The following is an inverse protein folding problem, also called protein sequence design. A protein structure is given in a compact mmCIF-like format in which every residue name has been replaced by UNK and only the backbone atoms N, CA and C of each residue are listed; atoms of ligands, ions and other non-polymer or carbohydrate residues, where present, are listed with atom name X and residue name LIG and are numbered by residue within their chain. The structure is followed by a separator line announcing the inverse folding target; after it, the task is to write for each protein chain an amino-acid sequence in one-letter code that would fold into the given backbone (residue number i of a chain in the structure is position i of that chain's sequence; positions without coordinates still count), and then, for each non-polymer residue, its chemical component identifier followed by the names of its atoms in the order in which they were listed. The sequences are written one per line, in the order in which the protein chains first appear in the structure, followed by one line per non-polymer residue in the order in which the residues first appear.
data_IF_919514181705
#
_entry.id   IF_919514181705
#
_cell.length_a   1.000
_cell.length_b   1.000
_cell.length_c   1.000
_cell.angle_alpha   90.00
_cell.angle_beta   90.00
_cell.angle_gamma   90.00
#
_symmetry.space_group_name_H-M   'P 1'
#
loop_
_entity.id
_entity.type
_entity.pdbx_description
1 polymer ?
#
# COMPACT_ATOMS: atom_id res chain seq x y z
N UNK A 1 5.07 -2.19 -9.01
CA UNK A 1 5.30 -2.91 -7.98
C UNK A 1 4.64 -4.30 -7.69
N UNK A 2 5.40 -5.42 -6.86
CA UNK A 2 4.48 -6.58 -6.56
C UNK A 2 4.74 -6.66 -5.41
N UNK A 3 4.78 -5.19 -3.87
CA UNK A 3 4.92 -5.85 -2.94
C UNK A 3 3.48 -6.11 -2.43
N UNK A 4 2.45 -6.00 -3.20
CA UNK A 4 1.05 -6.42 -3.01
C UNK A 4 0.65 -8.00 -2.40
N UNK A 5 1.84 -8.95 -3.23
CA UNK A 5 2.09 -9.94 -3.11
C UNK A 5 1.87 -10.78 -1.72
N UNK A 6 2.36 -10.15 -0.55
CA UNK A 6 2.60 -9.92 0.78
C UNK A 6 1.80 -9.80 1.36
N UNK A 7 0.38 -9.75 0.79
CA UNK A 7 -0.80 -10.03 1.56
C UNK A 7 -1.22 -11.02 1.31
N UNK A 8 -1.26 -12.12 0.41
CA UNK A 8 -2.00 -13.29 -0.09
C UNK A 8 -0.61 -14.41 0.40
N UNK A 9 -0.52 -15.41 0.83
CA UNK A 9 0.15 -16.74 1.04
C UNK A 9 0.29 -17.47 -0.24
N UNK A 10 -0.93 -17.38 -0.84
CA UNK A 10 -0.97 -18.31 -2.19
C UNK A 10 -1.76 -17.36 -3.11
N UNK A 11 -0.97 -16.85 -3.96
CA UNK A 11 -1.69 -16.11 -5.15
C UNK A 11 -2.34 -16.18 -6.07
N UNK A 12 -3.32 -16.35 -6.71
CA UNK A 12 -3.60 -16.90 -7.94
C UNK A 12 -3.86 -16.02 -8.66
N UNK A 13 -3.56 -15.47 -9.90
CA UNK A 13 -3.85 -14.54 -10.80
C UNK A 13 -4.44 -15.05 -12.54
N UNK A 14 -5.69 -14.67 -12.25
CA UNK A 14 -6.10 -14.65 -13.40
C UNK A 14 -6.07 -13.49 -14.41
N UNK A 15 -6.17 -13.98 -15.44
CA UNK A 15 -5.86 -13.34 -16.78
C UNK A 15 -7.06 -13.08 -17.90
N UNK A 16 -6.95 -12.03 -18.73
CA UNK A 16 -8.39 -11.88 -19.92
C UNK A 16 -9.57 -11.57 -19.23
N UNK A 17 -9.99 -11.01 -17.75
CA UNK A 17 -10.88 -10.75 -17.30
C UNK A 17 -10.86 -8.89 -18.11
N UNK A 18 -11.99 -8.22 -18.00
CA UNK A 18 -11.96 -7.35 -17.85
C UNK A 18 -12.06 -6.02 -16.61
N UNK A 19 -11.28 -5.69 -16.39
CA UNK A 19 -11.26 -4.65 -15.49
C UNK A 19 -10.87 -3.38 -15.70
N UNK A 20 -11.80 -2.46 -14.67
CA UNK A 20 -12.40 -1.49 -15.00
C UNK A 20 -10.72 0.09 -15.35
N UNK A 21 -10.78 0.65 -16.67
CA UNK A 21 -9.75 0.91 -17.17
C UNK A 21 -9.26 2.15 -15.95
N UNK A 22 -7.83 1.99 -15.74
CA UNK A 22 -7.07 2.71 -14.88
C UNK A 22 -6.54 4.29 -15.59
N UNK A 23 -7.32 5.41 -14.98
CA UNK A 23 -7.09 6.78 -15.14
C UNK A 23 -5.21 7.17 -15.34
N UNK A 24 -4.84 5.84 -14.50
CA UNK A 24 -2.96 5.60 -14.34
C UNK A 24 -2.78 4.61 -14.46
N UNK A 25 -2.04 4.29 -15.33
CA UNK A 25 -1.20 2.96 -15.55
C UNK A 25 -0.22 2.63 -14.46
N UNK A 26 -0.68 2.62 -13.22
CA UNK A 26 0.24 2.11 -12.10
C UNK A 26 -0.07 0.67 -12.20
N UNK A 27 0.98 0.18 -12.12
CA UNK A 27 1.39 -1.40 -11.29
C UNK A 27 0.75 -1.55 -10.06
N UNK A 28 0.02 -2.38 -9.69
CA UNK A 28 -0.63 -2.97 -8.31
C UNK A 28 -1.56 -3.89 -8.36
N UNK A 29 -2.59 -3.88 -7.30
CA UNK A 29 -3.89 -4.74 -7.30
C UNK A 29 -4.89 -3.54 -6.68
N UNK A 30 -5.90 -3.53 -7.43
CA UNK A 30 -7.09 -2.96 -7.24
C UNK A 30 -7.79 -3.75 -6.52
N UNK A 31 -8.02 -2.84 -5.12
CA UNK A 31 -9.26 -3.47 -4.14
C UNK A 31 -9.55 -2.96 -2.89
N UNK A 32 -10.98 -3.12 -2.48
CA UNK A 32 -11.26 -1.77 -1.36
C UNK A 32 -10.84 -1.73 -0.43
N UNK A 33 -10.74 -0.60 0.40
CA UNK A 33 -9.99 -0.48 1.53
C UNK A 33 -10.44 -1.68 3.03
N UNK A 34 -11.33 -2.10 2.96
CA UNK A 34 -12.34 -3.01 3.85
C UNK A 34 -11.27 -4.37 3.48
N UNK A 35 -11.50 -4.60 1.93
CA UNK A 35 -10.57 -6.43 1.93
C UNK A 35 -8.94 -5.73 2.30
N UNK A 36 -8.08 -5.10 1.86
CA UNK A 36 -6.85 -4.19 2.08
C UNK A 36 -6.42 -4.34 3.54
N UNK A 37 -7.68 -4.29 4.53
CA UNK A 37 -7.71 -4.05 5.97
C UNK A 37 -7.73 -5.59 6.59
N UNK A 38 -8.56 -6.28 5.94
CA UNK A 38 -8.93 -7.65 6.32
C UNK A 38 -7.54 -8.97 5.95
N UNK A 39 -7.12 -8.37 4.86
CA UNK A 39 -5.69 -8.71 4.38
C UNK A 39 -4.41 -8.78 5.32
N UNK A 40 -4.63 -7.41 5.63
CA UNK A 40 -3.42 -7.10 6.47
C UNK A 40 -3.94 -7.07 8.58
N UNK A 41 -4.90 -7.67 8.58
CA UNK A 41 -5.26 -8.18 10.06
C UNK A 41 -5.35 -6.97 11.07
N UNK A 42 -6.30 -5.72 10.40
CA UNK A 42 -6.42 -5.08 11.09
C UNK A 42 -7.88 -3.89 10.82
N UNK A 43 -8.33 -3.09 12.14
CA UNK A 43 -9.01 -2.47 11.80
C UNK A 43 -8.62 -1.08 11.96
N UNK A 44 -7.24 -0.76 12.00
CA UNK A 44 -6.54 0.44 12.81
C UNK A 44 -6.05 1.70 11.34
N UNK A 45 -6.71 2.60 10.80
CA UNK A 45 -5.92 3.45 9.92
C UNK A 45 -5.18 4.48 11.05
N UNK A 46 -4.18 4.85 10.41
CA UNK A 46 -3.73 5.48 11.91
C UNK A 46 -2.78 6.60 11.11
N UNK A 47 -2.60 7.38 11.62
CA UNK A 47 -1.81 8.67 11.06
C UNK A 47 -0.77 9.28 12.17
N UNK A 48 0.62 8.80 11.38
CA UNK A 48 1.79 8.94 12.06
C UNK A 48 2.85 9.39 11.49
N UNK A 49 3.04 10.59 11.71
CA UNK A 49 4.66 11.32 11.46
C UNK A 49 4.10 11.85 9.92
N UNK A 50 3.25 12.57 9.96
CA UNK A 50 1.73 13.56 8.73
C UNK A 50 2.04 12.38 7.45
N UNK A 51 1.73 11.12 7.80
CA UNK A 51 1.42 9.65 6.99
C UNK A 51 0.36 8.85 7.80
N UNK A 52 -0.68 8.50 6.88
CA UNK A 52 -1.42 7.89 7.12
C UNK A 52 -1.28 6.27 6.91
N UNK A 53 -1.19 5.40 7.55
CA UNK A 53 -1.34 4.01 7.70
C UNK A 53 -2.25 2.54 7.87
N UNK A 54 -2.47 1.86 7.16
CA UNK A 54 -2.81 0.62 7.63
C UNK A 54 -2.10 -0.25 8.53
N UNK A 55 -2.43 -0.35 10.18
CA UNK A 55 -1.37 -1.13 10.58
C UNK A 55 -1.76 -2.20 11.23
N UNK A 56 -1.29 -3.17 11.09
CA UNK A 56 -1.59 -4.84 11.46
C UNK A 56 -0.09 -4.82 12.57
N UNK A 57 0.02 -5.99 13.27
CA UNK A 57 1.06 -6.28 14.06
C UNK A 57 2.18 -6.63 12.99
N UNK A 58 2.20 -7.80 11.91
CA UNK A 58 3.56 -7.60 11.22
C UNK A 58 3.43 -7.79 10.36
N UNK A 59 2.36 -6.48 9.54
CA UNK A 59 1.62 -6.15 8.05
C UNK A 59 1.65 -4.32 8.19
N UNK A 60 1.61 -3.89 7.42
CA UNK A 60 2.02 -2.75 7.53
C UNK A 60 1.74 -1.91 5.89
N UNK A 61 0.64 -0.97 5.67
CA UNK A 61 0.64 -0.27 4.59
C UNK A 61 0.71 1.44 4.81
N UNK A 62 1.54 1.62 3.63
CA UNK A 62 1.78 3.54 3.89
C UNK A 62 1.10 3.89 2.64
N UNK A 63 0.41 4.97 3.21
CA UNK A 63 0.42 5.87 1.65
C UNK A 63 1.40 6.45 1.06
N UNK A 64 1.38 6.05 -0.21
CA UNK A 64 2.93 7.03 -0.87
C UNK A 64 2.74 7.80 -1.88
N UNK A 65 1.40 7.89 -2.61
CA UNK A 65 0.72 8.85 -3.01
C UNK A 65 -0.31 8.78 -3.47
N UNK A 66 -1.28 10.07 -3.75
CA UNK A 66 -2.53 10.53 -3.94
C UNK A 66 -3.00 11.26 -5.49
N UNK A 67 -3.44 10.36 -6.15
CA UNK A 67 -3.27 10.84 -7.69
C UNK A 67 -5.30 11.21 -8.05
N UNK A 68 -5.60 12.30 -7.97
CA UNK A 68 -7.09 12.31 -7.98
C UNK A 68 -7.70 11.71 -6.72
N UNK A 69 -8.48 10.83 -7.21
CA UNK A 69 -9.30 9.41 -6.53
C UNK A 69 -8.69 8.19 -5.94
N UNK A 70 -7.34 8.01 -6.38
CA UNK A 70 -7.15 6.90 -6.01
C UNK A 70 -5.50 7.06 -5.32
N UNK A 71 -5.54 6.11 -4.19
CA UNK A 71 -4.68 6.20 -3.48
C UNK A 71 -3.50 5.14 -3.46
N UNK A 72 -2.60 5.47 -3.17
CA UNK A 72 -1.28 4.32 -3.63
C UNK A 72 -0.71 4.01 -2.32
N UNK A 73 -0.18 2.82 -2.13
CA UNK A 73 -0.13 2.27 -1.03
C UNK A 73 1.32 1.17 -1.73
N UNK A 74 2.19 1.44 -0.42
CA UNK A 74 3.20 0.23 0.29
C UNK A 74 3.34 -0.40 0.70
N UNK A 75 3.96 -2.30 0.56
CA UNK A 75 2.98 -2.89 1.84
C UNK A 75 4.94 -3.30 2.62
N UNK A 76 4.55 -3.38 3.88
CA UNK A 76 5.83 -3.79 4.58
C UNK A 76 4.97 -4.85 5.51
N UNK A 77 5.98 -5.91 5.05
CA UNK A 77 5.64 -7.27 5.69
C UNK A 77 7.21 -8.30 6.14
N UNK A 78 6.82 -8.79 7.33
CA UNK A 78 7.54 -9.46 7.81
C UNK A 78 7.12 -11.10 8.14
N UNK A 79 7.89 -11.50 7.37
CA UNK A 79 7.59 -13.20 6.64
C UNK A 79 8.33 -14.19 7.90
N UNK A 80 8.64 -13.81 9.19
CA UNK A 80 8.50 -14.48 10.05
C UNK A 80 7.64 -14.47 10.92
N UNK A 81 6.23 -13.13 10.55
CA UNK A 81 5.59 -12.99 11.69
C UNK A 81 5.78 -11.93 12.75
N UNK A 82 7.09 -11.25 13.27
CA UNK A 82 7.41 -10.30 13.65
C UNK A 82 6.66 -9.15 13.87
N UNK A 83 6.97 -8.37 14.69
CA UNK A 83 6.14 -7.04 14.94
C UNK A 83 6.79 -6.24 14.06
N UNK A 84 5.85 -5.16 13.46
CA UNK A 84 6.40 -3.98 12.60
C UNK A 84 6.22 -2.50 13.02
N UNK A 85 7.98 -1.86 13.68
CA UNK A 85 7.48 -0.16 14.34
C UNK A 85 7.51 0.80 12.89
N UNK A 86 6.93 1.54 13.68
CA UNK A 86 6.78 2.75 12.56
C UNK A 86 8.23 3.73 12.58
N UNK A 87 8.96 3.19 13.15
CA UNK A 87 10.42 3.43 13.09
C UNK A 87 11.85 2.93 12.14
N UNK A 88 11.51 2.15 11.60
CA UNK A 88 12.04 0.94 11.24
C UNK A 88 12.76 1.70 9.88
N UNK A 89 13.98 1.52 9.80
CA UNK A 89 14.49 2.47 8.63
C UNK A 89 13.63 2.29 7.17
N UNK A 90 13.47 0.67 7.06
CA UNK A 90 12.43 0.35 5.97
C UNK A 90 11.60 1.37 5.14
N UNK A 91 10.66 1.49 7.06
CA UNK A 91 9.22 2.63 6.70
C UNK A 91 9.94 4.29 6.51
N UNK A 92 9.44 4.54 5.32
CA UNK A 92 9.77 5.81 5.08
C UNK A 92 9.54 6.99 5.91
N UNK A 93 10.16 8.25 6.05
CA UNK A 93 10.28 8.88 6.66
C UNK A 93 9.89 10.20 6.18
N UNK A 94 9.59 11.24 7.07
CA UNK A 94 8.98 12.97 6.61
C UNK A 94 10.19 13.36 6.10
N UNK A 95 11.55 13.32 6.33
CA UNK A 95 12.66 13.82 4.99
C UNK A 95 12.44 13.30 3.64
N UNK A 96 11.75 12.55 3.27
CA UNK A 96 11.27 12.11 1.90
C UNK A 96 11.01 13.39 0.95
N UNK A 97 11.25 13.80 0.15
CA UNK A 97 10.33 15.27 -0.02
C UNK A 97 9.37 14.40 -0.62
N UNK A 98 9.70 13.47 -1.30
CA UNK A 98 8.12 12.77 -2.00
C UNK A 98 7.23 11.97 -0.67
N UNK A 99 7.08 12.49 0.14
CA UNK A 99 6.24 11.93 1.47
C UNK A 99 4.82 12.73 1.28
N UNK A 100 4.08 11.15 0.69
CA UNK A 100 2.60 11.40 0.69
C UNK A 100 1.53 12.00 1.97
N UNK A 101 0.63 12.56 2.12
CA UNK A 101 -0.03 13.40 3.01
C UNK A 101 -0.78 12.50 3.51
N UNK A 102 -1.48 13.05 4.90
CA UNK A 102 -2.23 12.16 5.60
C UNK A 102 -3.22 12.83 4.78
N UNK A 103 -4.43 11.68 4.53
CA UNK A 103 -5.42 11.60 3.89
C UNK A 103 -7.02 11.57 4.75
N UNK A 104 -7.47 12.70 4.78
CA UNK A 104 -8.99 12.25 5.66
C UNK A 104 -9.63 11.20 5.17
N UNK A 105 -10.16 10.95 6.34
CA UNK A 105 -11.05 9.17 6.20
C UNK A 105 -12.05 9.75 5.35
N UNK A 106 -13.02 10.02 5.38
CA UNK A 106 -13.92 10.46 4.06
C UNK A 106 -13.34 10.27 2.54
N UNK A 107 -12.54 11.41 2.63
CA UNK A 107 -11.85 10.81 0.98
C UNK A 107 -10.94 9.67 1.12
N UNK A 108 -10.67 9.40 2.42
CA UNK A 108 -10.17 7.99 1.99
C UNK A 108 -11.00 6.88 1.95
N UNK A 109 -12.11 6.79 2.59
CA UNK A 109 -13.02 5.52 2.19
C UNK A 109 -13.79 5.42 0.89
N UNK A 110 -14.02 6.52 -0.03
CA UNK A 110 -14.31 6.99 -0.96
C UNK A 110 -13.65 7.11 -2.40
N UNK A 111 -11.82 6.79 -1.93
CA UNK A 111 -10.67 6.37 -2.79
C UNK A 111 -10.76 5.27 -3.43
N UNK A 112 -10.63 5.06 -4.67
CA UNK A 112 -9.61 3.59 -5.18
C UNK A 112 -8.50 3.22 -5.05
N UNK A 113 -8.47 2.39 -4.05
CA UNK A 113 -6.88 1.70 -2.87
C UNK A 113 -5.98 1.04 -4.04
N UNK A 114 -4.98 1.14 -4.62
CA UNK A 114 -3.83 0.17 -5.02
C UNK A 114 -2.53 0.12 -4.69
N UNK A 115 -2.43 -0.95 -3.52
CA UNK A 115 -1.29 -1.68 -3.33
C UNK A 115 -0.54 -1.80 -3.93
N UNK A 116 0.80 -1.68 -4.08
CA UNK A 116 1.85 -2.24 -5.20
C UNK A 116 2.63 -1.51 -6.25
N UNK A 117 2.37 -0.12 -5.70
CA UNK A 117 3.51 1.09 -6.02
C UNK A 117 4.84 1.21 -4.99
N UNK A 118 6.14 0.71 -6.06
CA UNK A 118 7.24 0.89 -5.59
C UNK A 118 8.32 1.74 -6.58
N UNK A 119 8.84 3.04 -5.68
CA UNK A 119 9.42 3.84 -6.18
C UNK A 119 10.78 3.62 -7.22
N UNK A 120 11.64 2.76 -6.10
CA UNK A 120 12.87 2.25 -7.15
C UNK A 120 12.48 0.54 -6.49
N UNK A 121 12.81 0.29 -8.36
CA UNK A 121 13.59 -0.75 -8.57
C UNK A 121 14.15 -0.32 -9.87
N UNK A 122 15.72 0.25 -10.12
CA UNK A 122 16.13 -0.06 -10.80
C UNK A 122 16.78 -1.43 -11.49
N UNK A 123 15.88 -1.90 -12.74
CA UNK A 123 16.40 -2.99 -12.94
C UNK A 123 17.74 -3.21 -13.88
N UNK A 124 18.69 -3.21 -12.88
CA UNK A 124 20.02 -3.51 -13.48
C UNK A 124 20.27 -4.92 -13.59
N UNK A 125 19.80 -5.18 -14.83
CA UNK A 125 20.04 -6.25 -16.13
C UNK A 125 19.88 -5.85 -17.26
N UNK A 126 20.94 -5.74 -17.67
CA UNK A 126 21.43 -5.10 -18.71
C UNK A 126 22.63 -5.20 -18.99
#
# INVERSE_FOLDING_TARGET
GTCWLGLFRNAVVADGFPIMRRLHSGRGLDISLEVMARLAKTSYLVDFRERTFLKGFSTMLAVTEVVGTTVFWHLFYNQDGGYISYEETRVPRIQDEDSAPTIDADALLNSRHIPGRCEKVSCLAG
#
